data_IF_917141605841
#
_entry.id   IF_917141605841
#
_cell.length_a   1.000
_cell.length_b   1.000
_cell.length_c   1.000
_cell.angle_alpha   90.00
_cell.angle_beta   90.00
_cell.angle_gamma   90.00
#
_symmetry.space_group_name_H-M   'P 1'
#
loop_
_entity.id
_entity.type
_entity.pdbx_description
1 polymer ?
#
# COMPACT_ATOMS: atom_id res chain seq x y z
N UNK A 1 1.13 -0.34 -2.73
CA UNK A 1 1.50 0.92 -3.66
C UNK A 1 2.72 1.61 -2.11
N UNK A 2 3.73 2.62 -2.42
CA UNK A 2 4.32 3.33 -1.65
C UNK A 2 6.07 1.99 -1.63
N UNK A 3 6.89 2.80 -0.52
CA UNK A 3 8.04 1.79 -0.50
C UNK A 3 8.01 1.39 -0.58
N UNK A 4 7.36 -0.10 -0.86
CA UNK A 4 7.64 -1.50 -1.42
C UNK A 4 7.81 -2.60 -0.35
N UNK A 5 7.73 -2.01 1.01
CA UNK A 5 8.27 -2.85 2.45
C UNK A 5 7.06 -3.71 2.82
N UNK A 6 7.35 -4.24 3.68
CA UNK A 6 6.49 -5.58 4.09
C UNK A 6 6.42 -4.81 5.34
N UNK A 7 5.13 -4.68 6.03
CA UNK A 7 4.84 -4.22 7.46
C UNK A 7 3.16 -5.06 7.91
N UNK A 8 3.21 -4.99 9.53
CA UNK A 8 1.97 -5.47 9.66
C UNK A 8 1.10 -5.00 8.91
N UNK A 9 -0.56 -5.06 9.15
CA UNK A 9 -1.51 -5.57 8.26
C UNK A 9 -2.23 -3.79 9.40
N UNK A 10 -1.37 -3.92 10.39
CA UNK A 10 -2.12 -2.79 11.67
C UNK A 10 -1.49 -1.31 10.90
N UNK A 11 -0.33 -1.58 10.52
CA UNK A 11 0.55 -0.14 9.72
C UNK A 11 0.27 0.03 8.37
N UNK A 12 -0.61 -0.55 8.03
CA UNK A 12 -0.98 -0.48 6.73
C UNK A 12 -2.86 0.18 6.25
N UNK A 13 -2.92 0.66 5.57
CA UNK A 13 -4.11 1.58 5.53
C UNK A 13 -4.52 0.93 4.06
N UNK A 14 -5.92 0.25 4.16
CA UNK A 14 -6.49 0.34 2.49
C UNK A 14 -7.27 1.49 1.90
N UNK A 15 -7.62 2.03 1.28
CA UNK A 15 -8.00 2.37 0.54
C UNK A 15 -9.00 1.69 -0.76
N UNK A 16 -10.04 1.72 -0.56
CA UNK A 16 -10.94 1.88 -1.84
C UNK A 16 -11.73 3.27 -2.51
N UNK A 17 -11.81 3.25 -3.80
CA UNK A 17 -12.02 3.54 -4.65
C UNK A 17 -13.63 3.70 -4.87
N UNK A 18 -14.31 4.93 -4.32
CA UNK A 18 -15.72 5.08 -4.14
C UNK A 18 -16.44 5.95 -5.29
N UNK A 19 -17.03 5.69 -6.19
CA UNK A 19 -17.71 7.21 -6.65
C UNK A 19 -16.41 8.17 -7.34
N UNK A 20 -15.03 7.96 -7.90
CA UNK A 20 -14.05 8.90 -8.08
C UNK A 20 -13.20 9.29 -6.77
N UNK A 21 -13.66 9.19 -5.46
CA UNK A 21 -13.03 9.53 -4.48
C UNK A 21 -12.33 8.11 -3.51
N UNK A 22 -10.96 8.13 -3.89
CA UNK A 22 -10.30 7.46 -2.63
C UNK A 22 -10.41 7.61 -1.13
N UNK A 23 -11.51 6.46 -0.54
CA UNK A 23 -11.87 6.53 1.03
C UNK A 23 -11.31 5.57 1.96
N UNK A 24 -10.70 5.95 2.41
CA UNK A 24 -9.82 5.34 3.85
C UNK A 24 -10.91 4.39 5.02
N UNK A 25 -9.86 2.65 4.24
CA UNK A 25 -11.11 1.35 4.80
C UNK A 25 -10.30 0.74 6.18
N UNK A 26 -9.90 1.33 7.56
CA UNK A 26 -9.33 0.75 7.82
C UNK A 26 -9.54 -0.92 8.58
N UNK A 27 -10.88 -0.95 8.08
CA UNK A 27 -11.69 -1.84 9.09
C UNK A 27 -11.97 -3.47 7.79
N UNK A 28 -11.82 -2.73 6.24
CA UNK A 28 -11.54 -4.09 5.20
C UNK A 28 -13.25 -3.91 4.57
N UNK A 29 -13.89 -2.92 5.61
CA UNK A 29 -15.52 -3.46 5.54
C UNK A 29 -16.06 -3.00 3.85
N UNK A 30 -15.20 -2.24 3.64
CA UNK A 30 -15.68 -1.55 2.11
C UNK A 30 -15.88 -3.07 1.06
N UNK A 31 -17.25 -3.07 -0.31
CA UNK A 31 -17.00 -3.49 -1.21
C UNK A 31 -16.72 -2.99 -2.20
N UNK A 32 -15.35 -3.14 -2.92
CA UNK A 32 -14.50 -2.92 -3.84
C UNK A 32 -12.82 -2.86 -4.27
N UNK A 33 -12.47 -2.48 -5.43
CA UNK A 33 -10.89 -2.30 -5.36
C UNK A 33 -10.53 -1.30 -4.49
N UNK A 34 -9.81 -2.20 -3.85
CA UNK A 34 -8.73 -1.95 -2.86
C UNK A 34 -7.06 -2.03 -3.25
N UNK A 35 -6.71 -0.50 -2.56
CA UNK A 35 -4.85 -0.64 -2.62
C UNK A 35 -4.15 -0.42 -1.25
N UNK A 36 -3.47 -0.67 -0.95
CA UNK A 36 -3.12 -0.60 0.36
C UNK A 36 -1.55 0.14 0.40
N UNK A 37 -1.67 0.62 1.43
CA UNK A 37 -0.48 2.05 1.29
C UNK A 37 -0.27 2.10 2.82
N UNK A 38 1.07 2.38 3.19
CA UNK A 38 1.20 2.78 4.73
C UNK A 38 0.87 4.43 4.34
N UNK A 39 0.18 5.31 5.68
CA UNK A 39 0.08 6.18 6.18
C UNK A 39 1.06 7.27 5.26
N UNK A 40 2.30 7.60 5.98
CA UNK A 40 3.50 8.05 5.82
C UNK A 40 3.78 8.05 3.88
N UNK A 41 3.34 7.21 3.46
CA UNK A 41 3.31 7.01 1.74
C UNK A 41 2.57 7.62 1.11
N UNK A 42 1.64 8.59 2.10
CA UNK A 42 0.30 9.32 1.13
C UNK A 42 0.97 10.07 0.02
N UNK A 43 2.00 11.07 0.34
CA UNK A 43 1.85 12.33 -0.41
C UNK A 43 2.99 11.12 -1.64
N UNK A 44 3.64 10.62 -1.24
CA UNK A 44 4.82 10.15 -2.11
C UNK A 44 3.60 9.05 -3.30
N UNK A 45 2.44 8.51 -3.09
CA UNK A 45 1.28 8.16 -3.55
C UNK A 45 0.37 9.01 -4.61
N UNK A 46 -0.02 9.90 -4.17
CA UNK A 46 -0.43 11.09 -4.89
C UNK A 46 0.78 11.49 -5.96
N UNK A 47 2.17 11.89 -5.64
CA UNK A 47 2.44 12.97 -6.44
C UNK A 47 3.42 11.27 -7.46
N UNK A 48 3.22 10.94 -7.11
CA UNK A 48 3.15 9.14 -8.41
C UNK A 48 1.81 9.01 -8.96
N UNK A 49 0.74 9.42 -9.10
CA UNK A 49 -0.61 8.89 -9.06
C UNK A 49 -0.52 7.30 -9.39
N UNK A 50 0.15 6.84 -8.34
CA UNK A 50 -0.24 5.38 -7.48
C UNK A 50 -1.53 5.37 -7.40
N UNK A 51 -2.13 6.11 -7.29
CA UNK A 51 -3.74 5.20 -6.89
C UNK A 51 -4.73 4.95 -7.83
N UNK A 52 -3.90 5.95 -9.38
CA UNK A 52 -4.39 5.51 -10.71
C UNK A 52 -4.14 4.60 -11.16
N UNK A 53 -2.88 3.79 -11.02
CA UNK A 53 -2.35 2.84 -11.16
C UNK A 53 -2.98 1.34 -10.54
N UNK A 54 -3.43 1.68 -8.82
CA UNK A 54 -3.85 0.40 -8.33
C UNK A 54 -5.26 0.40 -8.34
N UNK A 55 -5.94 1.15 -8.27
CA UNK A 55 -7.35 1.66 -8.67
C UNK A 55 -7.72 1.10 -10.30
N UNK A 56 -6.87 0.93 -10.65
CA UNK A 56 -7.50 1.03 -12.13
C UNK A 56 -8.08 1.92 -12.58
N UNK A 57 -8.22 3.45 -12.73
CA UNK A 57 -9.18 4.36 -12.80
C UNK A 57 -8.21 5.44 -13.55
N UNK A 58 -9.55 5.85 -14.77
CA UNK A 58 -9.06 6.44 -15.97
C UNK A 58 -8.36 7.91 -15.02
N UNK A 59 -8.85 8.61 -14.18
CA UNK A 59 -8.48 9.83 -13.74
C UNK A 59 -8.17 9.64 -12.25
N UNK A 60 -7.08 10.90 -11.73
CA UNK A 60 -6.87 10.68 -10.47
C UNK A 60 -7.85 10.64 -9.63
N UNK A 61 -8.07 10.07 -8.39
CA UNK A 61 -9.44 9.95 -7.23
C UNK A 61 -9.00 11.34 -6.68
N UNK A 62 -9.93 11.64 -6.09
CA UNK A 62 -9.76 13.20 -5.25
C UNK A 62 -9.23 12.08 -3.89
N UNK A 63 -8.66 12.68 -3.11
CA UNK A 63 -7.90 12.43 -1.93
C UNK A 63 -8.16 13.07 -0.73
N UNK A 64 -8.94 14.18 -0.39
CA UNK A 64 -9.07 14.68 0.53
C UNK A 64 -9.42 13.85 2.05
N UNK A 65 -10.35 13.14 1.67
CA UNK A 65 -10.74 12.23 3.32
C UNK A 65 -9.50 11.14 3.80
N UNK A 66 -9.07 10.90 2.58
CA UNK A 66 -8.09 10.53 2.83
C UNK A 66 -6.58 11.08 3.42
N UNK A 67 -6.49 12.13 3.41
CA UNK A 67 -5.48 13.38 3.90
C UNK A 67 -5.58 13.57 5.19
N UNK A 68 -7.27 13.76 5.07
CA UNK A 68 -7.60 14.07 6.96
C UNK A 68 -7.48 12.81 7.62
N UNK A 69 -7.95 11.73 7.68
CA UNK A 69 -7.54 10.36 8.09
C UNK A 69 -6.31 10.24 8.70
N UNK A 70 -5.69 10.09 7.47
CA UNK A 70 -3.75 10.11 8.07
C UNK A 70 -3.71 11.07 9.09
N UNK A 71 -3.92 12.32 8.89
CA UNK A 71 -3.43 13.57 9.85
C UNK A 71 -4.55 13.37 11.12
N UNK A 72 -5.39 12.74 11.09
CA UNK A 72 -6.21 12.31 12.36
C UNK A 72 -5.95 11.00 12.85
N UNK A 73 -5.60 9.85 12.05
CA UNK A 73 -4.75 8.84 12.41
C UNK A 73 -3.15 9.53 12.89
N UNK A 74 -2.69 10.29 12.74
CA UNK A 74 -1.19 10.90 13.38
C UNK A 74 -1.11 11.40 14.86
N UNK A 75 -2.59 11.68 14.84
CA UNK A 75 -2.51 12.70 15.95
C UNK A 75 -3.24 11.90 17.44
N UNK A 76 -3.80 10.58 16.69
CA UNK A 76 -4.44 9.43 17.24
C UNK A 76 -3.36 8.37 18.10
N UNK A 77 -2.07 8.08 16.90
CA UNK A 77 -1.05 6.92 17.67
C UNK A 77 -0.86 7.43 18.94
N UNK A 78 -0.72 8.99 19.68
CA UNK A 78 -0.44 9.43 20.99
C UNK A 78 -1.30 8.62 22.00
N UNK A 79 -2.51 7.64 21.75
CA UNK A 79 -3.26 7.17 22.17
C UNK A 79 -4.41 6.12 22.83
N UNK A 80 -4.09 5.27 21.47
CA UNK A 80 -4.57 3.78 21.12
C UNK A 80 -3.67 2.77 21.44
N UNK A 81 -3.12 1.83 22.12
CA UNK A 81 -2.92 0.70 21.64
C UNK A 81 -4.22 0.13 21.80
N UNK A 82 -4.56 -0.49 21.42
CA UNK A 82 -6.38 -1.19 21.38
C UNK A 82 -6.24 -2.55 20.35
N UNK A 83 -5.75 -3.15 20.36
CA UNK A 83 -6.19 -4.58 19.46
C UNK A 83 -7.69 -4.91 19.98
N UNK A 84 -8.67 -5.52 18.71
CA UNK A 84 -9.18 -6.43 19.01
C UNK A 84 -9.17 -7.88 18.52
N UNK A 85 -8.35 -8.55 19.55
CA UNK A 85 -8.14 -9.96 18.72
C UNK A 85 -9.37 -11.02 18.20
N UNK A 86 -9.28 -11.50 17.26
CA UNK A 86 -10.21 -12.60 17.10
C UNK A 86 -10.07 -13.19 15.96
N UNK A 87 -8.93 -14.38 15.95
CA UNK A 87 -9.16 -15.53 15.57
C UNK A 87 -8.68 -15.93 14.23
N UNK A 88 -7.54 -16.66 14.23
CA UNK A 88 -6.60 -17.81 13.52
C UNK A 88 -6.96 -17.80 12.01
N UNK A 89 -6.06 -17.76 11.37
CA UNK A 89 -5.32 -19.05 11.02
C UNK A 89 -3.95 -19.05 10.77
N UNK A 90 -2.33 -19.91 11.51
CA UNK A 90 -1.47 -20.08 11.12
C UNK A 90 -1.18 -20.29 9.56
N UNK A 91 -0.12 -19.59 8.95
CA UNK A 91 1.08 -19.88 8.20
C UNK A 91 2.54 -20.00 8.43
N UNK A 92 2.97 -21.12 9.00
CA UNK A 92 4.17 -20.74 9.28
C UNK A 92 5.09 -20.31 8.25
N UNK A 93 6.20 -19.71 8.61
CA UNK A 93 7.36 -19.17 8.03
C UNK A 93 8.36 -20.39 7.30
N UNK A 94 8.61 -19.40 6.10
CA UNK A 94 9.35 -20.54 5.06
C UNK A 94 10.30 -19.71 4.65
N UNK A 95 11.14 -19.61 5.66
CA UNK A 95 12.75 -18.49 5.75
C UNK A 95 13.84 -19.92 4.68
N UNK A 96 14.12 -19.40 3.21
CA UNK A 96 15.55 -19.87 2.56
C UNK A 96 15.97 -18.69 1.77
N UNK A 97 16.76 -17.80 2.06
CA UNK A 97 18.39 -17.63 2.02
C UNK A 97 18.60 -17.11 0.50
N UNK A 98 19.61 -16.06 1.09
CA UNK A 98 20.43 -15.79 -0.33
C UNK A 98 20.80 -16.33 -1.49
N UNK A 99 20.83 -15.99 -2.60
CA UNK A 99 21.98 -16.51 -3.08
C UNK A 99 22.21 -15.01 -4.54
N UNK A 100 23.29 -14.98 -4.58
CA UNK A 100 23.96 -13.86 -5.17
C UNK A 100 24.37 -14.42 -6.69
N UNK A 101 23.92 -14.05 -8.01
CA UNK A 101 24.80 -13.52 -9.38
C UNK A 101 24.63 -12.70 -9.77
N UNK A 102 25.61 -11.77 -9.34
CA UNK A 102 26.78 -11.35 -10.85
C UNK A 102 26.35 -11.59 -11.94
N UNK A 103 25.72 -10.50 -12.67
CA UNK A 103 26.68 -9.91 -13.79
C UNK A 103 26.99 -10.73 -14.90
N UNK A 104 26.82 -10.24 -16.03
CA UNK A 104 27.24 -9.48 -17.00
C UNK A 104 26.94 -9.65 -18.49
N UNK A 105 27.18 -8.69 -19.15
CA UNK A 105 27.30 -8.93 -20.88
C UNK A 105 26.00 -9.05 -21.43
N UNK A 106 25.44 -7.80 -22.42
CA UNK A 106 25.10 -7.80 -23.48
C UNK A 106 26.43 -7.44 -24.49
N UNK A 107 26.56 -7.68 -25.53
CA UNK A 107 26.57 -7.13 -27.18
C UNK A 107 25.83 -7.60 -27.91
N UNK A 108 25.22 -7.36 -28.52
CA UNK A 108 24.58 -7.43 -29.91
C UNK A 108 24.96 -6.51 -31.02
N UNK A 109 26.09 -6.31 -31.60
CA UNK A 109 26.61 -5.50 -32.50
C UNK A 109 27.06 -6.55 -33.82
N UNK A 110 26.34 -6.73 -34.70
CA UNK A 110 27.20 -7.30 -35.84
C UNK A 110 26.41 -7.68 -36.88
N UNK A 111 25.63 -6.61 -37.95
CA UNK A 111 25.23 -6.59 -39.25
C UNK A 111 26.54 -7.12 -39.99
N UNK A 112 26.45 -7.61 -41.05
CA UNK A 112 24.94 -6.90 -42.32
C UNK A 112 24.59 -8.35 -42.70
#
# INVERSE_FOLDING_TARGET
MGCRERSAPADLLRVVLCGGEAIPDPRGALPGRGAWLHPACLEIAERRKAFTRALRTSQAPSTSALRDYVARMSKSVAMDAGQPELGGLATPQGSTVRDRGIQDAAPMSTQP
#
